data_IF_361598732955
#
_entry.id   IF_361598732955
#
_cell.length_a   1.000
_cell.length_b   1.000
_cell.length_c   1.000
_cell.angle_alpha   90.00
_cell.angle_beta   90.00
_cell.angle_gamma   90.00
#
_symmetry.space_group_name_H-M   'P 1'
#
loop_
_entity.id
_entity.type
_entity.pdbx_description
1 polymer ?
#
# COMPACT_ATOMS: atom_id res chain seq x y z
N UNK A 1 33.79 3.64 4.84
CA UNK A 1 33.52 2.52 3.84
C UNK A 1 31.85 2.86 3.07
N UNK A 2 31.80 3.30 2.15
CA UNK A 2 30.85 3.77 1.33
C UNK A 2 30.21 2.39 1.18
N UNK A 3 28.72 2.08 1.37
CA UNK A 3 27.84 1.32 1.22
C UNK A 3 27.63 1.19 -0.54
N UNK A 4 27.95 -0.10 -0.96
CA UNK A 4 27.83 -0.22 -2.44
C UNK A 4 26.35 -0.12 -2.50
N UNK A 5 25.94 0.91 -3.77
CA UNK A 5 24.56 0.89 -4.35
C UNK A 5 24.15 -0.53 -4.90
N UNK A 6 23.17 -0.62 -5.06
CA UNK A 6 22.44 -2.12 -5.23
C UNK A 6 22.85 -2.10 -6.73
N UNK A 7 23.10 -3.79 -7.01
CA UNK A 7 23.30 -3.90 -8.24
C UNK A 7 22.39 -3.71 -9.92
N UNK A 8 22.98 -4.01 -10.78
CA UNK A 8 22.21 -3.26 -11.71
C UNK A 8 21.17 -4.53 -11.79
N UNK A 9 19.60 -4.11 -11.84
CA UNK A 9 18.65 -4.67 -12.23
C UNK A 9 17.61 -5.32 -10.70
N UNK A 10 18.69 -4.69 -9.61
CA UNK A 10 17.99 -4.54 -7.96
C UNK A 10 17.14 -3.54 -7.72
N UNK A 11 15.83 -4.40 -7.06
CA UNK A 11 15.08 -3.51 -6.62
C UNK A 11 15.36 -3.09 -5.09
N UNK A 12 15.33 -1.29 -5.09
CA UNK A 12 15.50 -0.52 -3.60
C UNK A 12 13.91 -0.29 -3.25
N UNK A 13 13.91 -0.27 -1.85
CA UNK A 13 12.66 0.75 -1.98
C UNK A 13 13.46 1.91 -0.83
N UNK A 14 13.18 2.67 -0.92
CA UNK A 14 13.28 4.10 -0.47
C UNK A 14 12.29 4.88 -0.05
N UNK A 15 12.59 5.67 0.53
CA UNK A 15 11.42 7.22 0.87
C UNK A 15 11.41 7.57 -0.24
N UNK A 16 9.69 7.69 -0.75
CA UNK A 16 9.80 8.74 -1.80
C UNK A 16 9.94 10.36 -1.29
N UNK A 17 10.47 11.01 -2.16
CA UNK A 17 10.43 12.70 -2.42
C UNK A 17 9.83 13.26 -3.55
N UNK A 18 9.49 15.17 -3.54
CA UNK A 18 8.80 15.61 -4.59
C UNK A 18 9.50 14.99 -6.25
N UNK A 19 10.72 14.97 -6.53
CA UNK A 19 10.93 14.44 -7.78
C UNK A 19 10.31 12.90 -8.19
N UNK A 20 9.55 12.03 -7.07
CA UNK A 20 8.80 11.32 -7.53
C UNK A 20 7.95 11.20 -7.56
N UNK A 21 7.45 12.81 -7.51
CA UNK A 21 5.71 12.93 -8.00
C UNK A 21 4.75 12.43 -9.11
N UNK A 22 5.83 12.85 -10.15
CA UNK A 22 5.10 12.44 -11.57
C UNK A 22 5.16 11.05 -11.82
N UNK A 23 6.22 10.36 -11.17
CA UNK A 23 6.00 8.45 -11.24
C UNK A 23 5.02 7.86 -10.59
N UNK A 24 4.93 8.70 -9.30
CA UNK A 24 3.81 7.76 -8.23
C UNK A 24 2.49 8.28 -8.98
N UNK A 25 1.90 9.36 -9.65
CA UNK A 25 0.84 9.98 -10.12
C UNK A 25 0.47 9.06 -11.52
N UNK A 26 1.46 8.99 -12.37
CA UNK A 26 1.37 8.11 -13.17
C UNK A 26 0.78 6.62 -13.13
N UNK A 27 1.25 5.85 -11.51
CA UNK A 27 0.79 4.26 -11.03
C UNK A 27 -0.69 4.95 -10.54
N UNK A 28 -0.48 5.71 -9.72
CA UNK A 28 -2.39 6.42 -8.49
C UNK A 28 -3.44 6.57 -10.15
N UNK A 29 -3.24 7.27 -10.87
CA UNK A 29 -4.26 7.95 -11.41
C UNK A 29 -5.19 7.04 -12.40
N UNK A 30 -4.62 5.68 -13.26
CA UNK A 30 -5.33 5.06 -13.74
C UNK A 30 -5.89 4.01 -12.68
N UNK A 31 -5.74 3.72 -11.46
CA UNK A 31 -5.87 2.78 -10.65
C UNK A 31 -7.40 3.94 -9.65
N UNK A 32 -7.25 5.09 -9.70
CA UNK A 32 -8.22 5.77 -9.23
C UNK A 32 -9.39 5.91 -10.37
N UNK A 33 -9.17 5.82 -11.56
CA UNK A 33 -9.74 5.94 -12.73
C UNK A 33 -10.85 4.96 -12.98
N UNK A 34 -9.53 3.58 -12.70
CA UNK A 34 -10.76 2.57 -12.24
C UNK A 34 -12.11 2.35 -11.72
N UNK A 35 -12.16 3.18 -10.71
CA UNK A 35 -12.87 3.25 -9.32
C UNK A 35 -12.80 1.62 -9.22
N UNK A 36 -11.84 0.85 -9.00
CA UNK A 36 -12.29 -0.68 -9.20
C UNK A 36 -11.36 -0.95 -7.66
N UNK A 37 -10.60 -0.35 -6.74
CA UNK A 37 -10.02 -0.82 -5.52
C UNK A 37 -9.94 -0.34 -4.58
N UNK A 38 -10.17 1.68 -4.35
CA UNK A 38 -9.54 2.69 -3.56
C UNK A 38 -10.96 3.20 -3.97
N UNK A 39 -11.42 3.93 -2.13
CA UNK A 39 -12.42 4.73 -1.72
C UNK A 39 -12.03 6.07 -2.47
N UNK A 40 -11.67 6.39 -3.74
CA UNK A 40 -11.20 7.85 -4.27
C UNK A 40 -11.90 8.24 -5.26
N UNK A 41 -12.53 9.57 -5.29
CA UNK A 41 -13.07 10.51 -6.14
C UNK A 41 -12.36 9.44 -7.59
N UNK A 42 -13.02 8.85 -8.51
CA UNK A 42 -12.42 8.66 -9.86
C UNK A 42 -11.96 9.93 -10.52
N UNK A 43 -12.33 11.11 -10.41
CA UNK A 43 -12.05 12.64 -11.22
C UNK A 43 -11.13 13.28 -10.07
N UNK A 44 -10.55 12.83 -8.83
CA UNK A 44 -9.35 13.75 -7.97
C UNK A 44 -8.04 14.21 -8.92
N UNK A 45 -8.05 15.17 -9.00
CA UNK A 45 -6.65 15.68 -9.43
C UNK A 45 -5.39 15.43 -8.64
N UNK A 46 -4.63 15.43 -9.99
CA UNK A 46 -3.15 15.21 -9.36
C UNK A 46 -2.90 15.68 -8.18
N UNK A 47 -2.84 17.15 -7.93
CA UNK A 47 -2.31 17.73 -6.91
C UNK A 47 -2.89 17.04 -5.51
N UNK A 48 -4.35 17.58 -5.04
CA UNK A 48 -4.89 16.58 -4.23
C UNK A 48 -5.02 15.45 -4.36
N UNK A 49 -4.45 14.52 -5.14
CA UNK A 49 -4.23 12.95 -4.97
C UNK A 49 -2.73 12.75 -4.23
N UNK A 50 -1.75 13.50 -4.71
CA UNK A 50 -0.51 13.68 -3.95
C UNK A 50 -0.33 14.61 -2.72
N UNK A 51 -1.04 15.35 -2.71
CA UNK A 51 -1.47 15.79 -0.99
C UNK A 51 -1.93 14.83 -0.04
N UNK A 52 -3.10 13.98 -1.04
CA UNK A 52 -3.27 13.01 -0.04
C UNK A 52 -2.61 11.72 0.24
N UNK A 53 -1.42 11.26 -0.96
CA UNK A 53 -0.52 9.91 -0.59
C UNK A 53 0.56 10.19 0.38
N UNK A 54 0.75 11.61 0.29
CA UNK A 54 1.82 12.30 1.63
C UNK A 54 1.30 12.82 2.71
N UNK A 55 -0.15 12.64 2.72
CA UNK A 55 -0.45 13.95 4.06
C UNK A 55 0.07 12.54 5.34
N UNK A 56 0.08 13.32 6.35
CA UNK A 56 0.53 12.75 7.70
C UNK A 56 -0.97 12.31 8.19
N UNK A 57 -0.71 11.11 8.67
CA UNK A 57 0.65 10.71 9.74
C UNK A 57 1.56 9.83 8.70
N UNK A 58 1.09 9.65 7.35
CA UNK A 58 2.17 8.57 6.58
C UNK A 58 3.23 8.88 6.06
N UNK A 59 4.28 8.19 5.90
CA UNK A 59 5.48 8.21 5.61
C UNK A 59 5.26 7.34 3.88
N UNK A 60 6.03 8.47 3.23
CA UNK A 60 5.49 7.95 1.43
C UNK A 60 6.74 6.77 0.93
N UNK A 61 7.01 5.63 -0.27
CA UNK A 61 8.04 5.26 -0.23
C UNK A 61 7.72 5.20 -1.86
N UNK A 62 8.83 4.28 -2.21
CA UNK A 62 9.27 4.39 -3.40
C UNK A 62 9.64 2.73 -3.70
N UNK A 63 9.47 1.67 -4.49
CA UNK A 63 10.54 0.73 -5.20
C UNK A 63 11.14 1.04 -6.37
N UNK A 64 12.52 1.21 -6.72
CA UNK A 64 12.96 1.25 -8.10
C UNK A 64 13.66 0.65 -7.82
N UNK A 65 14.25 0.27 -9.41
CA UNK A 65 15.35 -0.25 -10.25
C UNK A 65 15.91 0.41 -11.33
N UNK A 66 17.13 0.30 -11.34
CA UNK A 66 17.67 1.18 -12.16
C UNK A 66 17.40 2.74 -12.77
N UNK A 67 16.87 3.58 -11.64
CA UNK A 67 16.46 4.85 -12.15
C UNK A 67 14.95 4.68 -12.13
N UNK A 68 14.29 3.57 -12.24
CA UNK A 68 12.91 3.56 -12.88
C UNK A 68 12.36 3.01 -11.52
N UNK A 69 10.91 4.24 -10.91
CA UNK A 69 10.02 3.77 -10.11
C UNK A 69 8.81 2.43 -10.37
N UNK A 70 8.99 1.28 -9.97
CA UNK A 70 7.80 0.54 -10.19
C UNK A 70 6.67 0.15 -9.16
N UNK A 71 6.98 1.12 -7.92
CA UNK A 71 5.90 1.05 -7.24
C UNK A 71 6.24 2.00 -6.44
N UNK A 72 4.50 2.27 -5.48
CA UNK A 72 4.88 3.00 -4.43
C UNK A 72 3.94 2.79 -3.68
N UNK A 73 3.97 2.76 -1.99
CA UNK A 73 3.68 2.51 -0.97
C UNK A 73 2.99 4.32 0.26
N UNK A 74 2.26 3.94 1.16
CA UNK A 74 2.36 4.58 1.93
C UNK A 74 2.26 3.98 3.63
N UNK A 75 2.76 3.77 4.38
CA UNK A 75 2.62 3.61 5.77
C UNK A 75 2.82 4.43 6.76
N UNK A 76 2.00 4.17 7.97
CA UNK A 76 1.39 5.45 9.00
C UNK A 76 0.64 4.98 10.26
N UNK A 77 0.23 5.59 10.80
CA UNK A 77 -0.72 5.17 12.09
C UNK A 77 -2.13 5.25 11.67
N UNK A 78 -2.49 4.27 11.83
CA UNK A 78 -4.29 4.00 11.05
C UNK A 78 -5.21 4.37 11.86
N UNK A 79 -4.81 4.93 13.76
CA UNK A 79 -5.43 6.10 14.44
C UNK A 79 -5.24 6.46 15.34
N UNK A 80 -5.24 7.35 16.00
CA UNK A 80 -5.02 8.80 17.01
C UNK A 80 -5.00 7.41 18.36
N UNK A 81 -5.11 8.60 19.58
CA UNK A 81 -4.83 7.98 20.78
C UNK A 81 -4.05 6.73 20.65
N UNK A 82 -5.35 5.81 21.80
CA UNK A 82 -4.98 4.04 22.15
C UNK A 82 -4.43 3.33 21.48
N UNK A 83 -5.28 3.56 19.79
CA UNK A 83 -5.13 2.95 18.74
C UNK A 83 -4.00 3.30 18.53
N UNK A 84 -3.09 3.88 18.53
CA UNK A 84 -2.07 4.81 17.76
C UNK A 84 -0.86 3.46 17.60
N UNK A 85 -0.84 2.25 18.20
CA UNK A 85 -0.02 1.19 17.98
C UNK A 85 -0.60 0.36 16.69
N UNK A 86 -1.29 0.62 15.81
CA UNK A 86 -1.66 0.08 14.60
C UNK A 86 -1.52 0.59 13.62
N UNK A 87 -0.66 -0.07 12.47
CA UNK A 87 -0.52 0.26 11.48
C UNK A 87 -1.38 0.20 10.11
N UNK A 88 -1.06 0.93 9.12
CA UNK A 88 -2.54 0.92 7.77
C UNK A 88 -1.03 1.30 6.93
N UNK A 89 -1.56 0.81 5.75
CA UNK A 89 -0.48 1.00 4.27
C UNK A 89 -1.37 1.17 3.31
N UNK A 90 -0.88 1.63 1.76
CA UNK A 90 -1.92 1.59 0.73
C UNK A 90 -0.21 1.76 -0.03
N UNK A 91 -0.84 0.57 -1.18
CA UNK A 91 0.66 0.17 -2.34
C UNK A 91 -0.36 0.08 -3.86
N UNK A 92 0.76 0.75 -4.90
CA UNK A 92 0.11 0.92 -5.92
C UNK A 92 1.47 0.62 -6.78
N UNK A 93 1.59 -0.74 -7.82
CA UNK A 93 2.91 -0.85 -7.89
C UNK A 93 2.18 -0.82 -10.13
N UNK A 94 3.62 -0.64 -10.71
CA UNK A 94 3.48 -0.52 -12.40
C UNK A 94 2.69 -1.48 -12.60
N UNK A 95 1.79 -1.53 -13.46
CA UNK A 95 1.47 -2.47 -14.46
C UNK A 95 2.21 -3.43 -15.25
N UNK A 96 3.75 -2.35 -15.47
CA UNK A 96 4.64 -3.12 -16.72
C UNK A 96 5.47 -3.87 -15.90
N UNK A 97 5.52 -3.48 -14.61
CA UNK A 97 6.46 -4.32 -13.51
C UNK A 97 5.71 -5.90 -13.21
N UNK A 98 5.13 -6.51 -13.23
CA UNK A 98 3.52 -7.27 -13.05
C UNK A 98 4.89 -8.15 -12.91
N UNK A 99 4.46 -9.27 -12.08
CA UNK A 99 5.64 -10.52 -12.11
C UNK A 99 6.78 -10.44 -11.76
N UNK A 100 7.57 -9.34 -11.37
CA UNK A 100 8.68 -8.85 -10.55
C UNK A 100 8.41 -8.56 -8.74
N UNK A 101 7.48 -9.67 -8.56
CA UNK A 101 7.51 -9.33 -6.81
C UNK A 101 6.87 -7.75 -6.09
N UNK A 102 6.73 -6.36 -6.68
CA UNK A 102 7.08 -5.62 -6.44
C UNK A 102 5.98 -5.35 -5.41
N UNK A 103 5.10 -5.75 -5.45
CA UNK A 103 4.05 -5.63 -4.17
C UNK A 103 4.23 -6.62 -3.23
N UNK A 104 4.88 -7.74 -3.18
CA UNK A 104 5.22 -8.24 -2.00
C UNK A 104 6.67 -7.33 -1.06
N UNK A 105 7.78 -6.98 -1.85
CA UNK A 105 8.89 -6.43 -1.50
C UNK A 105 8.16 -5.26 -0.57
N UNK A 106 7.17 -4.51 -1.14
CA UNK A 106 6.71 -3.05 -0.22
C UNK A 106 5.69 -3.51 0.78
N UNK A 107 4.96 -4.94 1.05
CA UNK A 107 4.45 -4.86 2.12
C UNK A 107 5.39 -5.42 2.77
N UNK A 108 6.79 -6.28 2.86
CA UNK A 108 7.77 -6.58 3.26
C UNK A 108 8.15 -5.45 4.15
N UNK A 109 8.82 -4.71 3.45
CA UNK A 109 9.05 -3.19 3.89
C UNK A 109 8.49 -2.76 4.75
N UNK A 110 7.04 -2.43 4.63
CA UNK A 110 6.20 -2.08 5.40
C UNK A 110 5.68 -2.38 6.77
N UNK A 111 5.84 -3.53 6.20
CA UNK A 111 6.17 -4.41 7.91
C UNK A 111 7.36 -3.95 8.61
N UNK A 112 8.19 -4.08 7.94
CA UNK A 112 9.87 -3.85 9.12
C UNK A 112 9.71 -2.38 9.07
N UNK A 113 9.39 -1.76 8.10
CA UNK A 113 9.22 -0.15 8.55
C UNK A 113 8.70 -0.26 9.83
N UNK A 114 7.42 -0.50 9.72
CA UNK A 114 5.97 -0.57 10.84
C UNK A 114 6.63 -1.20 12.35
N UNK A 115 7.44 -2.31 12.19
CA UNK A 115 8.06 -2.73 13.59
C UNK A 115 9.02 -1.70 14.29
N UNK A 116 10.18 -1.28 13.30
CA UNK A 116 10.97 -0.51 13.59
C UNK A 116 10.33 0.78 14.16
N UNK A 117 9.21 1.51 13.79
CA UNK A 117 8.62 2.61 14.12
C UNK A 117 7.68 2.09 15.77
N UNK A 118 7.65 1.13 16.13
CA UNK A 118 7.09 0.28 17.15
C UNK A 118 5.40 0.39 17.12
N UNK A 119 5.67 0.19 16.05
CA UNK A 119 3.55 -0.19 15.74
C UNK A 119 3.95 -1.88 16.07
N UNK A 120 2.80 -2.68 16.64
CA UNK A 120 2.61 -3.63 17.39
C UNK A 120 1.46 -4.73 16.31
N UNK A 121 1.07 -3.54 15.59
CA UNK A 121 0.30 -4.91 14.18
C UNK A 121 -0.12 -3.58 13.18
N UNK A 122 -0.14 -4.22 11.83
CA UNK A 122 -1.35 -3.77 10.52
C UNK A 122 -2.13 -3.86 10.27
N UNK A 123 -3.03 -3.15 10.17
CA UNK A 123 -4.54 -3.30 9.64
C UNK A 123 -4.80 -2.68 8.20
N UNK A 124 -5.41 -3.29 7.38
CA UNK A 124 -6.12 -3.01 6.04
C UNK A 124 -7.56 -2.87 6.53
N UNK A 125 -7.70 -0.99 6.28
CA UNK A 125 -9.55 -1.31 6.68
C UNK A 125 -10.52 -1.45 5.60
N UNK A 126 -10.13 -1.57 4.34
CA UNK A 126 -10.78 -1.86 3.58
C UNK A 126 -10.37 -2.20 1.95
N UNK A 127 -10.24 -3.52 2.16
CA UNK A 127 -9.80 -4.22 0.76
C UNK A 127 -10.86 -4.84 -0.01
N UNK A 128 -11.17 -4.55 -1.36
CA UNK A 128 -12.55 -4.87 -2.16
C UNK A 128 -12.35 -6.13 -2.45
N UNK A 129 -13.08 -6.69 -2.20
CA UNK A 129 -13.29 -8.23 -1.65
C UNK A 129 -13.09 -8.90 -3.19
N UNK A 130 -13.49 -8.13 -4.51
CA UNK A 130 -13.48 -8.64 -6.03
C UNK A 130 -11.94 -8.17 -6.23
N UNK A 131 -10.92 -7.68 -5.82
CA UNK A 131 -9.85 -7.45 -6.25
C UNK A 131 -9.15 -8.95 -5.20
N UNK A 132 -9.35 -10.11 -5.88
CA UNK A 132 -8.78 -11.09 -5.36
C UNK A 132 -7.34 -11.72 -5.57
N UNK A 133 -6.31 -11.06 -6.33
CA UNK A 133 -4.61 -10.78 -6.28
C UNK A 133 -4.50 -10.20 -4.86
N UNK A 134 -4.93 -8.69 -5.02
CA UNK A 134 -4.65 -8.51 -3.69
C UNK A 134 -4.89 -9.24 -2.10
N UNK A 135 -6.35 -9.50 -2.25
CA UNK A 135 -6.91 -10.81 -0.85
C UNK A 135 -5.52 -11.63 -0.61
N UNK A 136 -5.61 -12.40 -1.97
CA UNK A 136 -4.68 -13.25 -2.12
C UNK A 136 -3.13 -13.08 -1.85
N UNK A 137 -2.42 -11.87 -2.40
CA UNK A 137 -1.10 -11.69 -1.73
C UNK A 137 -1.02 -10.96 -0.26
N UNK A 138 -1.50 -10.62 -0.02
CA UNK A 138 -2.06 -9.60 1.80
C UNK A 138 -2.26 -10.94 2.56
N UNK A 139 -3.09 -12.13 2.55
CA UNK A 139 -2.70 -13.24 3.02
C UNK A 139 -1.37 -14.32 2.95
N UNK A 140 -0.59 -14.12 1.76
CA UNK A 140 0.61 -14.65 1.80
C UNK A 140 1.42 -13.90 2.15
N UNK A 141 1.42 -12.45 2.20
CA UNK A 141 2.57 -11.84 3.38
C UNK A 141 1.95 -11.89 4.98
N UNK A 142 0.80 -12.66 5.14
CA UNK A 142 0.49 -13.12 7.18
C UNK A 142 -0.57 -12.19 7.34
N UNK A 143 -1.93 -11.62 6.44
CA UNK A 143 -2.76 -10.96 6.88
C UNK A 143 -3.83 -11.96 6.96
N UNK A 144 -4.69 -11.38 7.65
CA UNK A 144 -5.90 -12.78 8.14
C UNK A 144 -7.16 -11.47 7.87
N UNK A 145 -8.08 -12.22 7.66
CA UNK A 145 -9.31 -11.70 7.05
C UNK A 145 -9.98 -11.54 8.28
N UNK A 146 -10.31 -10.51 9.00
CA UNK A 146 -11.04 -10.19 10.36
C UNK A 146 -12.02 -9.78 10.56
N UNK A 147 -12.77 -9.42 9.50
CA UNK A 147 -14.27 -8.23 9.76
C UNK A 147 -13.89 -8.83 7.83
N UNK A 148 -16.01 -8.87 7.57
CA UNK A 148 -16.14 -8.33 6.08
C UNK A 148 -17.28 -7.16 6.46
N UNK A 149 -17.37 -6.11 5.63
CA UNK A 149 -18.37 -5.23 5.50
C UNK A 149 -19.50 -5.38 4.05
N UNK A 150 -20.51 -6.19 4.26
CA UNK A 150 -21.04 -6.37 3.46
C UNK A 150 -21.90 -5.41 2.39
N UNK A 151 -21.38 -5.77 1.05
CA UNK A 151 -22.04 -4.02 -0.11
C UNK A 151 -21.38 -2.98 -0.34
N UNK A 152 -20.52 -3.34 0.79
CA UNK A 152 -19.64 -1.53 0.82
C UNK A 152 -19.07 -0.93 0.31
N UNK A 153 -18.59 -1.38 -0.94
CA UNK A 153 -18.01 -0.99 -2.02
C UNK A 153 -19.13 -1.13 -3.68
N UNK A 154 -19.36 0.50 -4.05
CA UNK A 154 -19.73 0.07 -5.42
C UNK A 154 -18.74 -0.06 -6.53
N UNK A 155 -18.85 -1.46 -6.72
CA UNK A 155 -17.94 -1.24 -8.48
C UNK A 155 -18.46 -1.19 -9.39
N UNK A 156 -17.72 -0.74 -10.45
CA UNK A 156 -18.52 -0.11 -11.74
C UNK A 156 -18.69 -1.28 -12.29
N UNK A 157 -18.39 -2.37 -12.21
CA UNK A 157 -18.52 -3.90 -13.08
C UNK A 157 -19.33 -4.62 -12.34
N UNK A 158 -19.02 -4.61 -11.21
CA UNK A 158 -19.86 -6.08 -10.48
C UNK A 158 -21.11 -4.93 -9.38
N UNK A 159 -21.51 -4.11 -9.80
CA UNK A 159 -22.35 -3.29 -8.56
C UNK A 159 -21.74 -3.39 -6.80
N UNK A 160 -22.47 -3.87 -6.18
CA UNK A 160 -22.00 -3.89 -4.55
C UNK A 160 -21.77 -5.00 -4.36
N UNK A 161 -20.11 -4.54 -3.80
CA UNK A 161 -19.57 -5.67 -3.20
C UNK A 161 -18.49 -5.40 -1.87
N UNK A 162 -18.81 -6.74 -1.44
CA UNK A 162 -18.11 -6.57 0.02
C UNK A 162 -16.67 -5.78 0.04
N UNK A 163 -16.48 -5.12 1.65
CA UNK A 163 -15.12 -5.53 1.54
C UNK A 163 -14.64 -5.89 2.47
N UNK A 164 -12.93 -6.03 2.97
CA UNK A 164 -12.75 -6.75 3.73
C UNK A 164 -11.78 -6.07 4.72
N UNK A 165 -12.07 -6.43 6.22
CA UNK A 165 -11.04 -5.97 6.99
C UNK A 165 -9.60 -7.27 7.16
N UNK A 166 -8.28 -6.76 7.11
CA UNK A 166 -7.34 -7.58 7.14
C UNK A 166 -6.09 -7.12 7.98
N UNK A 167 -5.76 -8.10 8.82
CA UNK A 167 -5.43 -7.69 10.05
C UNK A 167 -3.96 -8.56 10.17
N UNK A 168 -2.65 -8.07 10.80
CA UNK A 168 -1.12 -8.96 10.33
C UNK A 168 -0.49 -8.18 12.12
N UNK A 169 -0.46 -9.49 13.55
CA UNK A 169 -0.08 -9.42 14.38
C UNK A 169 1.90 -8.41 13.82
N UNK A 170 2.08 -7.86 13.98
CA UNK A 170 4.00 -7.25 14.05
C UNK A 170 4.43 -8.00 15.58
N UNK A 171 4.22 -8.07 16.32
CA UNK A 171 5.27 -8.57 17.77
C UNK A 171 5.56 -10.00 17.49
N UNK A 172 4.57 -11.07 16.95
CA UNK A 172 5.18 -12.05 16.78
C UNK A 172 4.58 -13.15 18.13
N UNK A 173 3.75 -12.04 18.79
CA UNK A 173 3.28 -12.62 20.13
C UNK A 173 1.90 -13.08 19.74
N UNK A 174 1.83 -14.42 19.91
CA UNK A 174 -0.18 -14.54 19.32
C UNK A 174 -0.67 -14.17 20.67
N UNK A 175 -1.68 -13.66 20.38
CA UNK A 175 -3.01 -12.80 22.15
C UNK A 175 -3.19 -14.61 22.62
#
# INVERSE_FOLDING_TARGET
MTAGGPGPGQVRIRPATPADHDAIWTMLEPVYRAAETYCIPPDIGRDEALADWFAAPFTAFVAECDGRVLGTSHVGRNRPGPASHVANASFVTDPQARGRGIAAKLVHHAKDWARAQGFRAMQFNFVVSSNADAVHSWQKAGFDIVGRLPGAFLHPQHGYVDALVMFHDLTGEKP
#
